data_IF_702194546941
#
_entry.id   IF_702194546941
#
_cell.length_a   1.000
_cell.length_b   1.000
_cell.length_c   1.000
_cell.angle_alpha   90.00
_cell.angle_beta   90.00
_cell.angle_gamma   90.00
#
_symmetry.space_group_name_H-M   'P 1'
#
loop_
_entity.id
_entity.type
_entity.pdbx_description
1 polymer ?
#
# COMPACT_ATOMS: atom_id res chain seq x y z
N UNK A 1 2.30 47.11 41.79
CA UNK A 1 2.87 46.14 42.39
C UNK A 1 3.02 45.02 41.03
N UNK A 2 3.63 44.80 40.95
CA UNK A 2 3.86 43.66 39.58
C UNK A 2 4.93 42.28 39.82
N UNK A 3 4.55 41.21 40.46
CA UNK A 3 5.57 40.27 40.57
C UNK A 3 5.97 39.63 39.85
N UNK A 4 7.91 39.83 39.72
CA UNK A 4 8.29 39.03 38.83
C UNK A 4 8.48 37.78 39.74
N UNK A 5 8.10 36.64 38.21
CA UNK A 5 7.92 35.20 38.78
C UNK A 5 10.12 34.63 38.21
N UNK A 6 10.55 34.17 39.10
CA UNK A 6 11.73 34.11 38.85
C UNK A 6 11.70 32.39 38.40
N UNK A 7 12.03 32.11 36.97
CA UNK A 7 11.87 30.91 36.33
C UNK A 7 13.62 30.22 37.35
N UNK A 8 13.13 29.72 37.60
CA UNK A 8 14.41 28.19 38.53
C UNK A 8 14.78 27.56 37.16
N UNK A 9 16.18 28.08 37.23
CA UNK A 9 17.00 27.15 36.06
C UNK A 9 17.50 26.25 36.73
N UNK A 10 16.92 24.76 36.70
CA UNK A 10 17.90 23.48 36.89
C UNK A 10 19.23 23.83 36.09
N UNK A 11 20.23 23.52 36.75
CA UNK A 11 21.36 23.42 36.43
C UNK A 11 21.86 22.06 36.44
N UNK A 12 21.62 21.06 35.63
CA UNK A 12 22.10 19.66 35.47
C UNK A 12 23.74 19.44 35.77
N UNK A 13 24.18 19.40 36.83
CA UNK A 13 25.98 19.32 36.99
C UNK A 13 26.14 17.47 36.65
N UNK A 14 26.35 17.41 35.46
CA UNK A 14 26.19 16.33 35.04
C UNK A 14 28.27 15.76 35.79
N UNK A 15 28.44 15.45 36.75
CA UNK A 15 29.93 15.15 36.99
C UNK A 15 30.52 13.65 35.89
N UNK A 16 31.17 14.25 34.74
CA UNK A 16 31.69 13.50 34.15
C UNK A 16 32.70 12.44 34.94
N UNK A 17 32.69 11.49 35.92
CA UNK A 17 33.46 10.75 35.96
C UNK A 17 34.08 9.81 35.31
N UNK A 18 35.28 9.74 35.15
CA UNK A 18 36.33 9.06 33.89
C UNK A 18 35.92 7.74 33.38
N UNK A 19 35.51 6.77 34.48
CA UNK A 19 34.45 5.82 34.58
C UNK A 19 33.37 5.78 33.51
N UNK A 20 32.60 6.73 33.28
CA UNK A 20 31.62 7.04 32.71
C UNK A 20 31.93 6.98 31.36
N UNK A 21 33.63 7.30 30.82
CA UNK A 21 33.90 7.94 30.08
C UNK A 21 34.52 6.19 29.37
N UNK A 22 34.90 5.79 29.66
CA UNK A 22 35.75 4.36 29.69
C UNK A 22 34.33 3.25 29.75
N UNK A 23 33.55 3.57 30.13
CA UNK A 23 32.11 2.10 29.92
C UNK A 23 31.56 2.77 28.62
N UNK A 24 31.40 4.23 28.10
CA UNK A 24 30.47 4.40 26.93
C UNK A 24 31.73 3.90 25.83
N UNK A 25 32.86 4.17 25.86
CA UNK A 25 33.82 3.69 25.19
C UNK A 25 33.77 2.08 24.53
N UNK A 26 33.84 1.41 26.26
CA UNK A 26 33.57 0.17 26.05
C UNK A 26 32.28 -0.40 25.43
N UNK A 27 31.12 0.31 25.78
CA UNK A 27 29.99 0.34 24.67
C UNK A 27 29.86 0.77 23.20
N UNK A 28 30.26 1.60 22.83
CA UNK A 28 30.70 1.76 21.40
C UNK A 28 31.60 0.84 20.91
N UNK A 29 32.99 0.59 21.81
CA UNK A 29 33.85 -1.10 20.99
C UNK A 29 32.76 -1.86 21.04
N UNK A 30 32.12 -2.42 22.05
CA UNK A 30 31.16 -3.14 22.02
C UNK A 30 30.14 -3.37 21.11
N UNK A 31 29.36 -2.23 20.63
CA UNK A 31 28.46 -2.21 19.57
C UNK A 31 29.48 -2.50 18.64
N UNK A 32 30.39 -1.92 18.19
CA UNK A 32 31.19 -1.84 16.99
C UNK A 32 31.65 -3.31 16.68
N UNK A 33 31.93 -3.82 17.72
CA UNK A 33 32.26 -5.27 17.36
C UNK A 33 31.26 -6.64 17.58
N UNK A 34 29.80 -6.11 18.16
CA UNK A 34 28.85 -6.69 17.89
C UNK A 34 28.49 -6.46 16.05
N UNK A 35 28.03 -4.85 16.04
CA UNK A 35 27.81 -5.04 14.69
C UNK A 35 29.00 -5.52 13.26
N UNK A 36 30.15 -5.74 13.72
CA UNK A 36 31.32 -5.87 12.61
C UNK A 36 30.95 -7.78 12.70
N UNK A 37 30.38 -8.37 13.45
CA UNK A 37 30.57 -9.99 13.93
C UNK A 37 28.92 -9.78 13.07
N UNK A 38 28.29 -9.20 13.03
CA UNK A 38 26.95 -9.29 12.18
C UNK A 38 26.78 -8.82 11.51
N UNK A 39 27.57 -7.77 10.91
CA UNK A 39 27.55 -7.22 9.67
C UNK A 39 28.41 -7.86 8.63
N UNK A 40 27.74 -8.46 8.05
CA UNK A 40 28.28 -9.89 6.36
C UNK A 40 27.79 -11.21 7.10
N UNK A 41 27.06 -11.11 7.88
CA UNK A 41 26.42 -12.64 7.94
C UNK A 41 25.47 -13.13 6.77
N UNK A 42 25.88 -13.52 5.85
CA UNK A 42 24.74 -13.53 4.62
C UNK A 42 23.65 -14.04 5.33
N UNK A 43 22.44 -13.50 4.72
CA UNK A 43 21.18 -14.24 4.85
C UNK A 43 21.23 -15.03 4.40
N UNK A 44 21.50 -16.22 4.89
CA UNK A 44 21.40 -17.95 4.05
C UNK A 44 20.28 -17.38 3.29
N UNK A 45 20.56 -18.13 2.21
CA UNK A 45 19.49 -18.29 1.14
C UNK A 45 17.98 -19.50 1.07
N UNK A 46 17.21 -19.19 0.81
CA UNK A 46 16.56 -20.48 1.43
C UNK A 46 16.95 -21.40 0.69
N UNK A 47 16.44 -22.52 0.84
CA UNK A 47 16.80 -24.12 0.37
C UNK A 47 16.20 -24.25 -1.06
N UNK A 48 16.60 -23.92 -2.24
CA UNK A 48 14.96 -23.57 -3.17
C UNK A 48 15.40 -24.88 -3.63
N UNK A 49 13.93 -25.32 -3.69
CA UNK A 49 14.21 -26.79 -3.99
C UNK A 49 13.99 -26.28 -5.97
N UNK A 50 15.07 -26.55 -6.98
CA UNK A 50 14.96 -26.46 -8.36
C UNK A 50 13.59 -26.91 -8.86
N UNK A 51 13.34 -28.21 -8.66
CA UNK A 51 12.27 -29.05 -9.24
C UNK A 51 10.70 -28.37 -9.09
N UNK A 52 10.48 -27.27 -8.12
CA UNK A 52 9.53 -26.46 -7.09
C UNK A 52 9.43 -25.69 -8.50
N UNK A 53 10.05 -24.88 -8.82
CA UNK A 53 9.99 -23.83 -9.60
C UNK A 53 10.75 -23.92 -11.03
N UNK A 54 10.91 -24.82 -11.41
CA UNK A 54 11.25 -25.21 -12.83
C UNK A 54 10.32 -25.69 -13.32
N UNK A 55 10.30 -24.90 -14.53
CA UNK A 55 8.75 -25.39 -15.83
C UNK A 55 7.44 -23.89 -15.17
N UNK A 56 7.53 -23.50 -14.17
CA UNK A 56 6.89 -21.93 -13.83
C UNK A 56 6.66 -21.22 -14.97
N UNK A 57 5.46 -20.81 -15.26
CA UNK A 57 5.18 -19.38 -15.99
C UNK A 57 5.05 -18.29 -14.92
N UNK A 58 5.91 -17.41 -15.36
CA UNK A 58 6.02 -16.22 -14.56
C UNK A 58 5.21 -14.99 -15.42
N UNK A 59 4.53 -13.94 -14.70
CA UNK A 59 3.90 -12.74 -15.65
C UNK A 59 5.01 -11.66 -15.00
N UNK A 60 5.52 -10.63 -15.36
CA UNK A 60 5.87 -9.65 -14.37
C UNK A 60 5.60 -8.48 -15.05
N UNK A 61 5.04 -7.85 -14.22
CA UNK A 61 3.87 -6.24 -14.93
C UNK A 61 4.72 -5.37 -14.35
N UNK A 62 5.56 -4.34 -15.14
CA UNK A 62 6.43 -3.44 -14.68
C UNK A 62 5.29 -2.58 -14.77
N UNK A 63 4.95 -1.79 -14.04
CA UNK A 63 3.97 -0.56 -13.92
C UNK A 63 4.35 0.25 -14.50
N UNK A 64 3.54 1.42 -14.71
CA UNK A 64 3.36 2.16 -16.02
C UNK A 64 3.94 2.08 -17.17
N UNK A 65 4.52 2.91 -17.94
CA UNK A 65 5.54 3.10 -19.12
C UNK A 65 4.79 4.05 -19.90
N UNK A 66 5.97 4.59 -21.45
CA UNK A 66 5.46 5.74 -22.42
C UNK A 66 5.02 6.85 -21.77
N UNK A 67 3.90 7.80 -22.17
CA UNK A 67 3.59 8.59 -21.34
C UNK A 67 3.30 8.77 -20.05
N UNK A 68 2.81 7.26 -19.53
CA UNK A 68 2.73 7.30 -17.92
C UNK A 68 3.79 7.23 -17.14
N UNK A 69 4.27 8.84 -16.66
CA UNK A 69 5.52 8.18 -15.32
C UNK A 69 5.47 7.27 -14.11
N UNK A 70 4.37 7.43 -14.01
CA UNK A 70 3.79 7.35 -12.49
C UNK A 70 4.03 8.12 -11.66
N UNK A 71 4.10 7.54 -10.10
CA UNK A 71 4.98 8.44 -9.87
C UNK A 71 6.05 9.19 -9.24
N UNK A 72 6.56 10.52 -9.72
CA UNK A 72 7.60 11.35 -9.74
C UNK A 72 8.09 11.78 -8.55
N UNK A 73 9.58 11.43 -8.19
CA UNK A 73 10.37 11.90 -7.06
C UNK A 73 10.87 13.47 -7.10
N UNK A 74 11.41 14.07 -6.00
CA UNK A 74 11.53 15.60 -5.92
C UNK A 74 12.93 15.55 -7.02
N UNK A 75 14.03 14.51 -7.52
CA UNK A 75 14.81 14.92 -8.09
C UNK A 75 14.56 14.78 -9.48
N UNK A 76 13.41 14.56 -10.38
CA UNK A 76 12.71 13.78 -11.65
C UNK A 76 12.52 12.25 -11.45
N UNK A 77 13.10 11.56 -10.39
CA UNK A 77 13.39 10.06 -10.73
C UNK A 77 11.71 9.50 -11.21
N UNK A 78 11.49 8.81 -12.01
CA UNK A 78 9.98 8.37 -12.75
C UNK A 78 9.87 7.03 -12.24
N UNK A 79 9.01 6.86 -11.83
CA UNK A 79 8.50 5.00 -11.23
C UNK A 79 9.10 4.35 -12.45
N UNK A 80 8.18 4.49 -13.85
CA UNK A 80 8.21 3.91 -14.62
C UNK A 80 10.20 3.61 -15.09
N UNK A 81 10.79 3.96 -14.65
CA UNK A 81 12.42 3.86 -14.89
C UNK A 81 12.85 2.39 -14.00
N UNK A 82 12.01 2.81 -12.44
CA UNK A 82 12.69 1.44 -11.63
C UNK A 82 12.16 0.33 -12.02
N UNK A 83 10.38 0.77 -12.51
CA UNK A 83 9.77 -0.53 -12.03
C UNK A 83 10.40 -1.54 -13.40
N UNK A 84 10.46 -0.99 -14.81
CA UNK A 84 11.36 -1.40 -16.02
C UNK A 84 12.46 -2.34 -15.33
N UNK A 85 13.16 -1.67 -14.77
CA UNK A 85 14.57 -2.19 -14.71
C UNK A 85 14.64 -2.86 -13.46
N UNK A 86 13.79 -3.23 -12.35
CA UNK A 86 13.09 -4.51 -11.49
C UNK A 86 12.54 -5.51 -11.90
N UNK A 87 11.72 -5.50 -13.07
CA UNK A 87 11.25 -6.29 -13.60
C UNK A 87 12.11 -7.51 -14.89
N UNK A 88 13.21 -6.64 -15.19
CA UNK A 88 14.50 -7.00 -15.99
C UNK A 88 15.48 -7.90 -15.13
N UNK A 89 15.74 -7.25 -14.15
CA UNK A 89 16.38 -8.03 -13.37
C UNK A 89 15.79 -9.29 -12.44
N UNK A 90 14.25 -9.14 -12.70
CA UNK A 90 13.55 -10.20 -11.69
C UNK A 90 13.67 -11.50 -13.20
N UNK A 91 13.58 -11.04 -14.29
CA UNK A 91 13.47 -11.82 -16.13
C UNK A 91 14.82 -12.29 -15.34
N UNK A 92 15.76 -11.80 -15.18
CA UNK A 92 16.95 -12.78 -15.40
C UNK A 92 17.05 -13.72 -14.49
N UNK A 93 16.90 -13.24 -13.23
CA UNK A 93 16.59 -14.23 -11.74
C UNK A 93 15.61 -15.95 -11.80
N UNK A 94 14.79 -15.19 -12.45
CA UNK A 94 13.61 -16.08 -12.66
C UNK A 94 13.87 -17.25 -14.03
N UNK A 95 14.51 -16.94 -15.26
CA UNK A 95 15.15 -17.37 -15.92
C UNK A 95 16.15 -18.15 -15.63
N UNK A 96 17.08 -18.05 -14.99
CA UNK A 96 18.57 -18.77 -14.64
C UNK A 96 17.76 -20.17 -14.02
N UNK A 97 16.73 -19.83 -13.09
CA UNK A 97 16.12 -21.23 -12.34
C UNK A 97 14.86 -22.18 -13.38
N UNK A 98 15.07 -22.02 -15.09
CA UNK A 98 13.84 -22.48 -15.66
C UNK A 98 12.52 -22.27 -15.62
N UNK A 99 12.35 -20.92 -15.37
CA UNK A 99 10.95 -20.36 -15.15
C UNK A 99 11.06 -19.37 -16.51
N UNK A 100 10.05 -19.52 -17.22
CA UNK A 100 9.45 -18.71 -18.48
C UNK A 100 8.53 -17.73 -17.91
N UNK A 101 9.58 -16.51 -17.67
CA UNK A 101 8.89 -15.46 -17.88
C UNK A 101 8.07 -14.67 -19.18
N UNK A 102 6.83 -13.88 -18.67
CA UNK A 102 6.64 -13.20 -19.50
C UNK A 102 6.07 -11.63 -18.81
N UNK A 103 7.20 -10.79 -19.99
CA UNK A 103 7.19 -9.51 -19.39
C UNK A 103 5.77 -8.88 -20.08
N UNK A 104 4.89 -8.23 -19.35
CA UNK A 104 4.24 -7.16 -19.81
C UNK A 104 4.68 -5.98 -20.55
N UNK A 105 5.79 -5.52 -20.34
CA UNK A 105 6.71 -4.47 -21.41
C UNK A 105 7.89 -4.86 -21.17
N UNK A 106 8.39 -4.72 -22.10
CA UNK A 106 10.53 -5.17 -22.15
C UNK A 106 10.67 -3.69 -22.28
N UNK A 107 10.35 -2.76 -22.98
CA UNK A 107 10.66 -1.32 -23.12
C UNK A 107 9.90 -0.29 -22.46
N UNK A 108 10.31 0.95 -22.46
CA UNK A 108 9.63 2.56 -22.16
C UNK A 108 7.85 2.61 -23.10
N UNK A 109 7.08 1.54 -23.15
CA UNK A 109 5.85 1.78 -23.72
C UNK A 109 4.59 1.47 -22.64
N UNK A 110 3.53 2.34 -23.56
CA UNK A 110 1.94 2.01 -22.84
C UNK A 110 1.12 1.75 -24.03
N UNK A 111 0.16 0.81 -23.36
CA UNK A 111 -0.67 0.17 -24.37
C UNK A 111 -2.23 1.40 -24.35
N UNK A 112 -1.84 2.61 -23.86
CA UNK A 112 -2.68 3.27 -23.71
C UNK A 112 -3.58 4.15 -25.11
N UNK A 113 -2.96 3.88 -25.87
CA UNK A 113 -2.78 4.41 -27.68
C UNK A 113 -3.54 3.30 -28.18
N UNK A 114 -4.18 2.03 -27.63
CA UNK A 114 -4.57 0.93 -28.88
C UNK A 114 -6.05 1.30 -28.90
N UNK A 115 -6.90 1.27 -29.92
CA UNK A 115 -7.80 1.55 -30.43
C UNK A 115 -8.46 0.64 -29.28
N UNK A 116 -9.28 0.77 -28.29
CA UNK A 116 -10.82 0.21 -27.66
C UNK A 116 -12.16 0.47 -28.03
N UNK A 117 -12.73 -0.24 -28.18
CA UNK A 117 -14.31 0.34 -28.54
C UNK A 117 -14.56 1.09 -27.36
N UNK A 118 -14.93 2.39 -27.52
CA UNK A 118 -15.68 3.51 -26.80
C UNK A 118 -14.94 4.40 -26.10
N UNK A 119 -15.25 5.05 -24.86
CA UNK A 119 -14.82 6.79 -24.28
C UNK A 119 -13.77 6.24 -22.99
N UNK A 120 -13.11 5.09 -23.36
CA UNK A 120 -12.20 4.83 -22.01
C UNK A 120 -10.80 5.68 -21.73
N UNK A 121 -10.31 5.91 -20.80
CA UNK A 121 -9.06 6.45 -20.43
C UNK A 121 -8.10 5.99 -20.71
N UNK A 122 -6.82 6.85 -21.34
CA UNK A 122 -5.81 6.12 -21.92
C UNK A 122 -5.62 4.92 -20.46
N UNK A 123 -4.94 5.63 -19.67
CA UNK A 123 -5.06 4.70 -18.35
C UNK A 123 -5.85 3.60 -18.18
N UNK A 124 -7.03 3.33 -18.14
CA UNK A 124 -8.12 1.81 -18.03
C UNK A 124 -7.80 1.39 -19.06
N UNK A 125 -7.26 1.70 -20.52
CA UNK A 125 -7.25 1.08 -21.92
C UNK A 125 -5.73 0.16 -21.69
N UNK A 126 -4.59 0.87 -20.98
CA UNK A 126 -3.54 0.54 -20.86
C UNK A 126 -3.38 -0.64 -19.77
N UNK A 127 -4.29 -0.72 -18.46
CA UNK A 127 -4.41 -1.57 -17.51
C UNK A 127 -5.07 -2.43 -17.93
N UNK A 128 -6.37 -2.64 -18.50
CA UNK A 128 -7.25 -3.69 -19.15
C UNK A 128 -6.37 -4.56 -20.24
N UNK A 129 -5.37 -3.71 -21.27
CA UNK A 129 -4.13 -4.55 -21.60
C UNK A 129 -3.14 -5.28 -20.91
N UNK A 130 -2.80 -5.00 -19.96
CA UNK A 130 -2.40 -5.70 -18.95
C UNK A 130 -2.80 -6.76 -18.92
N UNK A 131 -4.09 -6.75 -18.06
CA UNK A 131 -4.88 -7.65 -17.63
C UNK A 131 -5.13 -8.80 -18.56
N UNK A 132 -5.41 -8.21 -19.68
CA UNK A 132 -5.75 -9.06 -21.30
C UNK A 132 -4.34 -9.80 -21.43
N UNK A 133 -3.15 -9.40 -21.72
CA UNK A 133 -1.93 -10.28 -21.62
C UNK A 133 -1.51 -11.10 -20.13
N UNK A 134 -1.63 -10.83 -18.62
CA UNK A 134 -1.40 -11.77 -17.99
C UNK A 134 -2.61 -12.82 -18.19
N UNK A 135 -3.83 -12.49 -18.63
CA UNK A 135 -4.50 -14.00 -18.58
C UNK A 135 -4.29 -14.75 -19.66
N UNK A 136 -4.14 -14.33 -20.62
CA UNK A 136 -3.88 -14.56 -21.92
C UNK A 136 -2.57 -15.93 -21.53
N UNK A 137 -1.28 -15.43 -20.90
CA UNK A 137 -0.40 -16.30 -20.73
C UNK A 137 -0.39 -17.56 -19.72
N UNK A 138 -1.82 -17.63 -19.19
CA UNK A 138 -1.87 -18.90 -18.46
C UNK A 138 -1.18 -18.90 -17.68
N UNK A 139 -0.44 -17.98 -17.12
CA UNK A 139 0.50 -18.18 -15.88
C UNK A 139 0.40 -18.88 -14.70
N UNK A 140 1.40 -19.23 -13.84
CA UNK A 140 1.00 -19.39 -12.56
C UNK A 140 0.92 -18.57 -11.95
N UNK A 141 1.32 -17.39 -11.83
CA UNK A 141 1.45 -16.54 -10.84
C UNK A 141 1.72 -14.93 -11.60
N UNK A 142 1.56 -13.77 -10.88
CA UNK A 142 1.87 -12.36 -11.49
C UNK A 142 2.40 -11.62 -10.40
N UNK A 143 3.62 -11.19 -10.56
CA UNK A 143 4.27 -10.12 -10.10
C UNK A 143 4.08 -8.61 -10.49
N UNK A 144 3.31 -7.78 -9.86
CA UNK A 144 3.33 -6.23 -10.60
C UNK A 144 4.11 -5.25 -9.82
N UNK A 145 4.66 -4.43 -10.35
CA UNK A 145 6.25 -3.99 -9.64
C UNK A 145 5.88 -2.55 -10.09
N UNK A 146 5.61 -1.94 -8.81
CA UNK A 146 5.42 -0.15 -8.50
C UNK A 146 6.46 0.87 -7.61
N UNK A 147 6.10 1.57 -7.47
CA UNK A 147 6.75 2.67 -6.54
C UNK A 147 5.58 3.58 -5.96
N UNK A 148 5.45 3.35 -4.46
CA UNK A 148 4.38 4.18 -3.61
C UNK A 148 5.22 5.53 -3.91
N UNK A 149 3.78 6.53 -3.56
CA UNK A 149 4.44 7.95 -2.92
C UNK A 149 2.72 8.25 -2.27
N UNK A 150 3.41 8.92 -1.50
CA UNK A 150 2.33 10.04 -0.52
C UNK A 150 3.05 11.28 -0.62
N UNK A 151 2.05 12.52 -0.41
CA UNK A 151 2.06 13.59 -0.24
C UNK A 151 3.08 14.07 1.18
N UNK A 152 3.46 13.39 2.03
CA UNK A 152 3.96 13.38 3.16
C UNK A 152 5.53 12.13 2.47
N UNK A 153 6.52 13.08 3.02
CA UNK A 153 7.89 12.18 3.02
C UNK A 153 8.20 11.54 4.02
N UNK A 154 7.72 11.31 5.04
CA UNK A 154 7.76 10.25 6.14
C UNK A 154 7.61 8.59 5.80
N UNK A 155 6.78 8.17 4.83
CA UNK A 155 6.83 7.21 4.34
C UNK A 155 7.51 6.55 3.89
N UNK A 156 7.89 5.20 4.35
CA UNK A 156 9.27 4.32 3.90
C UNK A 156 8.99 2.80 3.99
N UNK A 157 9.67 1.81 3.37
CA UNK A 157 9.68 0.14 3.22
C UNK A 157 8.72 -0.23 2.22
N UNK A 158 9.25 -1.19 1.94
CA UNK A 158 8.73 -1.95 0.72
C UNK A 158 7.43 -2.50 1.18
N UNK A 159 6.21 -2.62 0.34
CA UNK A 159 5.11 -3.05 0.76
C UNK A 159 4.08 -4.22 -0.44
N UNK A 160 3.66 -5.62 -0.41
CA UNK A 160 3.23 -6.22 -0.84
C UNK A 160 1.51 -5.98 -0.82
N UNK A 161 0.72 -6.39 -2.00
CA UNK A 161 -0.67 -6.01 -2.22
C UNK A 161 -1.21 -7.11 -2.97
N UNK A 162 -2.07 -7.84 -1.70
CA UNK A 162 -2.88 -9.01 -2.62
C UNK A 162 -4.72 -9.18 -2.80
N UNK A 163 -5.48 -9.65 -3.71
CA UNK A 163 -7.05 -9.63 -3.29
C UNK A 163 -7.04 -10.46 -2.05
N UNK A 164 -7.72 -10.08 -1.09
CA UNK A 164 -8.37 -10.48 -0.21
C UNK A 164 -8.92 -12.60 -0.40
N UNK A 165 -9.77 -12.29 -1.76
CA UNK A 165 -10.59 -13.45 -2.42
C UNK A 165 -9.35 -14.39 -2.77
N UNK A 166 -8.18 -14.15 -2.82
CA UNK A 166 -7.57 -15.05 -3.51
C UNK A 166 -6.01 -15.73 -2.56
N UNK A 167 -6.69 -16.90 -1.74
CA UNK A 167 -5.85 -17.50 -0.22
C UNK A 167 -4.46 -17.22 -0.88
N UNK A 168 -4.02 -17.80 -2.10
CA UNK A 168 -3.11 -18.06 -2.68
C UNK A 168 -2.17 -16.63 -3.02
N UNK A 169 -2.83 -15.49 -3.56
CA UNK A 169 -2.42 -14.20 -3.80
C UNK A 169 -1.90 -13.66 -2.17
N UNK A 170 -2.46 -14.22 -1.08
CA UNK A 170 -2.26 -13.90 0.01
C UNK A 170 -0.88 -14.45 0.55
N UNK A 171 -0.79 -15.60 0.67
CA UNK A 171 0.10 -16.79 0.81
C UNK A 171 1.49 -16.50 0.25
N UNK A 172 1.28 -15.62 -1.38
CA UNK A 172 2.87 -15.11 -2.33
C UNK A 172 3.18 -13.92 -1.59
N UNK A 173 1.98 -13.18 -1.10
CA UNK A 173 2.27 -11.42 -0.70
C UNK A 173 3.03 -11.93 0.73
N UNK A 174 2.63 -12.11 1.56
CA UNK A 174 3.48 -12.69 2.82
C UNK A 174 4.97 -13.12 2.76
N UNK A 175 4.71 -14.40 1.92
CA UNK A 175 6.26 -14.74 1.68
C UNK A 175 7.30 -13.84 1.01
N UNK A 176 6.70 -12.86 0.09
CA UNK A 176 7.24 -11.87 -0.66
C UNK A 176 7.82 -10.61 0.22
N UNK A 177 6.99 -10.23 1.32
CA UNK A 177 6.76 -9.63 2.15
C UNK A 177 8.11 -9.45 3.02
N UNK A 178 7.82 -10.61 4.10
CA UNK A 178 8.76 -11.49 4.90
C UNK A 178 10.51 -11.27 4.23
N UNK A 179 10.41 -11.98 2.70
CA UNK A 179 11.91 -11.71 2.55
C UNK A 179 12.17 -10.09 2.27
N UNK A 180 10.97 -9.26 1.60
CA UNK A 180 11.65 -7.74 1.62
C UNK A 180 11.99 -7.26 3.19
N UNK A 181 11.59 -7.53 4.49
CA UNK A 181 11.62 -7.10 5.44
C UNK A 181 12.67 -7.83 5.96
N UNK A 182 13.15 -9.05 5.89
CA UNK A 182 14.53 -9.90 5.95
C UNK A 182 15.82 -9.25 5.30
N UNK A 183 15.73 -9.38 4.10
CA UNK A 183 16.73 -8.71 2.99
C UNK A 183 17.23 -7.61 3.08
N UNK A 184 16.12 -6.75 3.58
CA UNK A 184 16.56 -4.89 2.63
C UNK A 184 16.58 -4.19 4.50
N UNK A 185 17.21 -3.18 4.58
CA UNK A 185 17.33 -1.80 5.68
C UNK A 185 15.85 -1.63 5.92
N UNK A 186 15.32 -1.22 7.39
CA UNK A 186 14.35 -1.05 8.20
C UNK A 186 13.34 -1.05 7.26
N UNK A 187 12.44 -1.90 7.29
CA UNK A 187 11.26 -2.26 7.02
C UNK A 187 10.21 -3.43 7.74
N UNK A 188 8.96 -2.93 8.17
CA UNK A 188 8.18 -3.13 9.17
C UNK A 188 6.84 -3.68 8.49
N UNK A 189 6.64 -3.36 7.42
CA UNK A 189 5.26 -3.06 6.44
C UNK A 189 4.94 -4.64 6.22
N UNK A 190 3.90 -4.89 6.75
CA UNK A 190 3.01 -6.16 5.92
C UNK A 190 2.36 -6.04 4.76
N UNK A 191 2.14 -7.35 4.41
CA UNK A 191 1.03 -7.62 2.90
C UNK A 191 -0.06 -7.31 3.89
N UNK A 192 -0.82 -6.47 2.49
CA UNK A 192 -2.31 -5.80 2.90
C UNK A 192 -3.25 -6.53 1.48
N UNK A 193 -4.40 -6.33 2.49
CA UNK A 193 -5.59 -7.01 0.93
C UNK A 193 -5.81 -5.26 0.09
N UNK A 194 -5.41 -5.29 -1.03
CA UNK A 194 -5.97 -4.13 -2.25
C UNK A 194 -7.43 -4.54 -3.00
N UNK A 195 -7.99 -2.94 -3.05
CA UNK A 195 -8.81 -3.32 -4.52
C UNK A 195 -8.31 -3.07 -5.50
N UNK A 196 -7.07 -3.25 -6.34
CA UNK A 196 -6.14 -2.45 -7.56
C UNK A 196 -6.96 -3.85 -8.37
N UNK A 197 -7.42 -2.93 -9.61
CA UNK A 197 -7.96 -3.94 -10.60
C UNK A 197 -7.08 -4.89 -10.97
N UNK A 198 -5.74 -4.51 -11.40
CA UNK A 198 -4.74 -5.99 -12.01
C UNK A 198 -5.18 -7.00 -10.74
N UNK A 199 -4.97 -6.92 -9.49
CA UNK A 199 -5.39 -7.92 -8.57
C UNK A 199 -7.05 -8.66 -8.69
N UNK A 200 -7.73 -7.99 -8.93
CA UNK A 200 -9.19 -8.12 -9.02
C UNK A 200 -9.54 -8.52 -10.09
N UNK A 201 -8.62 -8.46 -11.26
CA UNK A 201 -9.24 -8.86 -13.16
C UNK A 201 -8.15 -10.08 -13.27
N UNK A 202 -7.32 -10.55 -12.94
CA UNK A 202 -6.49 -11.49 -13.36
C UNK A 202 -7.02 -12.58 -12.71
N UNK A 203 -6.60 -14.00 -13.13
CA UNK A 203 -7.11 -14.92 -13.20
C UNK A 203 -6.41 -16.15 -11.76
N UNK A 204 -5.09 -15.75 -12.09
CA UNK A 204 -4.14 -16.60 -11.60
C UNK A 204 -3.98 -15.38 -10.31
N UNK A 205 -2.84 -16.55 -9.30
CA UNK A 205 -1.88 -15.82 -8.10
C UNK A 205 -1.61 -14.33 -8.42
N UNK A 206 -1.92 -13.43 -7.70
CA UNK A 206 -1.53 -12.21 -7.93
C UNK A 206 -0.76 -11.05 -7.10
N UNK A 207 0.37 -10.44 -6.86
CA UNK A 207 0.57 -9.83 -5.95
C UNK A 207 1.32 -8.55 -7.00
N UNK A 208 0.77 -6.85 -6.17
CA UNK A 208 1.31 -5.54 -6.33
C UNK A 208 2.83 -5.59 -5.26
N UNK A 209 3.65 -5.28 -5.46
CA UNK A 209 4.87 -5.26 -5.09
C UNK A 209 5.10 -3.81 -5.29
N UNK A 210 5.19 -3.00 -4.22
CA UNK A 210 5.72 -1.61 -3.81
C UNK A 210 7.01 -1.12 -3.48
N UNK A 211 8.11 -0.95 -4.25
CA UNK A 211 9.25 -1.29 -3.77
C UNK A 211 9.76 -0.45 -2.36
N UNK A 212 8.92 0.56 -2.53
CA UNK A 212 9.52 1.74 -1.55
C UNK A 212 8.87 3.10 -1.94
N UNK A 213 8.92 4.25 -1.24
CA UNK A 213 8.03 5.32 -1.91
C UNK A 213 9.17 6.39 -2.09
N UNK A 214 8.93 6.58 -3.43
CA UNK A 214 9.34 7.74 -4.30
C UNK A 214 9.07 9.23 -3.27
N UNK A 215 8.55 8.83 -2.62
CA UNK A 215 8.26 10.57 -2.06
C UNK A 215 9.05 11.19 -1.23
N UNK A 216 9.79 9.62 -0.47
CA UNK A 216 10.78 9.79 1.10
C UNK A 216 12.15 10.00 0.21
N UNK A 217 12.58 10.83 0.60
CA UNK A 217 14.09 11.84 0.23
C UNK A 217 14.92 10.69 0.15
N UNK A 218 15.27 9.77 1.24
CA UNK A 218 16.06 8.34 1.58
C UNK A 218 15.95 7.75 0.08
N UNK A 219 14.63 7.20 0.40
CA UNK A 219 14.55 5.85 -0.72
C UNK A 219 14.32 6.25 -2.19
N UNK A 220 14.41 7.86 -2.04
CA UNK A 220 14.24 8.18 -3.76
C UNK A 220 15.83 7.84 -4.37
N UNK A 221 16.75 8.21 -3.06
CA UNK A 221 18.21 8.33 -3.14
C UNK A 221 18.49 6.39 -3.33
N UNK A 222 17.80 5.41 -2.58
CA UNK A 222 18.27 3.71 -2.66
C UNK A 222 17.49 3.49 -3.90
N UNK A 223 16.18 4.06 -4.42
CA UNK A 223 15.82 3.84 -5.71
C UNK A 223 16.52 3.84 -6.91
N UNK A 224 17.44 5.12 -6.57
CA UNK A 224 17.85 5.45 -7.92
C UNK A 224 19.40 4.99 -7.99
N UNK A 225 19.82 3.87 -6.80
CA UNK A 225 20.70 3.10 -7.03
C UNK A 225 20.84 1.61 -7.55
N UNK A 226 21.71 1.45 -8.67
CA UNK A 226 21.42 0.06 -9.07
C UNK A 226 21.76 -0.90 -8.23
N UNK A 227 22.58 -0.70 -7.64
CA UNK A 227 22.88 -2.09 -6.22
C UNK A 227 21.37 -2.21 -5.36
N UNK A 228 21.01 -1.41 -4.82
CA UNK A 228 19.76 -1.40 -4.30
C UNK A 228 18.85 -2.21 -4.91
N UNK A 229 18.77 -1.60 -6.06
CA UNK A 229 17.41 -2.21 -7.36
C UNK A 229 17.97 -4.03 -7.26
N UNK A 230 19.01 -3.92 -7.65
CA UNK A 230 19.49 -5.53 -7.56
C UNK A 230 19.31 -6.78 -6.28
N UNK A 231 19.01 -5.68 -5.31
CA UNK A 231 18.90 -6.09 -4.08
C UNK A 231 17.29 -6.51 -4.21
N UNK A 232 16.14 -5.79 -4.13
CA UNK A 232 15.26 -5.15 -4.08
C UNK A 232 14.71 -6.70 -5.23
N UNK A 233 15.71 -6.62 -6.38
CA UNK A 233 15.15 -7.99 -6.98
C UNK A 233 15.71 -9.32 -6.23
N UNK A 234 16.66 -9.35 -5.69
CA UNK A 234 16.71 -10.60 -5.60
C UNK A 234 16.02 -11.18 -3.91
N UNK A 235 15.15 -9.81 -3.05
CA UNK A 235 14.36 -9.96 -2.47
C UNK A 235 13.11 -10.60 -2.74
N UNK A 236 12.91 -10.05 -3.51
CA UNK A 236 11.78 -10.62 -4.38
C UNK A 236 11.26 -12.07 -4.75
N UNK A 237 12.54 -12.06 -5.27
CA UNK A 237 12.88 -13.40 -6.31
C UNK A 237 12.86 -14.83 -5.15
N UNK A 238 13.55 -14.50 -4.16
CA UNK A 238 13.57 -15.29 -2.98
C UNK A 238 12.49 -16.02 -2.20
N UNK A 239 11.51 -14.36 -2.08
CA UNK A 239 10.00 -14.55 -1.79
C UNK A 239 9.47 -15.61 -2.20
N UNK A 240 8.96 -15.22 -3.75
CA UNK A 240 8.50 -16.09 -4.68
C UNK A 240 8.86 -17.53 -4.82
N UNK A 241 10.48 -17.70 -4.66
CA UNK A 241 11.23 -18.82 -4.97
C UNK A 241 11.06 -19.48 -3.39
N UNK A 242 10.50 -19.42 -2.62
CA UNK A 242 10.19 -19.67 -1.18
C UNK A 242 8.45 -20.01 -1.28
N UNK A 243 7.76 -19.25 -1.56
CA UNK A 243 6.12 -19.55 -1.90
C UNK A 243 5.90 -20.52 -3.10
N UNK A 244 6.67 -20.41 -3.53
CA UNK A 244 6.57 -21.77 -4.89
C UNK A 244 7.46 -22.98 -3.83
N UNK A 245 8.02 -23.49 -3.46
CA UNK A 245 9.13 -24.40 -2.67
C UNK A 245 7.95 -24.98 -1.63
N UNK A 246 7.08 -24.35 -1.10
CA UNK A 246 6.18 -24.38 0.08
C UNK A 246 4.93 -25.28 -0.36
N UNK A 247 4.42 -24.79 -1.11
CA UNK A 247 3.23 -25.38 -2.29
C UNK A 247 3.88 -26.85 -2.92
N UNK A 248 4.58 -27.08 -3.76
CA UNK A 248 5.42 -28.20 -3.64
C UNK A 248 5.53 -28.81 -3.05
N UNK A 249 6.11 -28.72 -1.85
CA UNK A 249 6.19 -29.68 0.09
C UNK A 249 4.56 -30.04 -0.12
N UNK A 250 3.49 -29.24 0.08
CA UNK A 250 2.06 -29.32 0.45
C UNK A 250 1.73 -30.60 -0.37
N UNK A 251 1.98 -29.77 -1.83
CA UNK A 251 1.19 -31.10 -2.72
C UNK A 251 1.66 -33.00 -2.60
N UNK A 252 3.25 -32.56 -2.63
CA UNK A 252 3.63 -33.97 -2.08
C UNK A 252 3.16 -34.98 -1.03
N UNK A 253 3.00 -34.41 -0.01
CA UNK A 253 2.89 -34.49 1.43
C UNK A 253 1.11 -34.96 1.31
N UNK A 254 0.44 -34.42 0.68
CA UNK A 254 -1.33 -35.21 0.60
C UNK A 254 -1.02 -36.06 -0.49
N UNK A 255 -0.04 -36.27 -1.46
CA UNK A 255 -0.47 -37.55 -2.37
C UNK A 255 0.18 -38.55 -1.52
N UNK A 256 1.27 -38.49 -0.75
CA UNK A 256 1.82 -39.83 0.00
C UNK A 256 0.88 -40.66 1.85
N UNK A 257 -0.15 -39.76 1.54
CA UNK A 257 -1.49 -40.15 3.46
C UNK A 257 -2.38 -40.89 2.80
N UNK A 258 -2.62 -42.13 2.29
CA UNK A 258 -3.59 -42.77 2.89
C UNK A 258 -4.31 -43.14 3.83
N UNK A 259 -5.27 -41.72 4.67
CA UNK A 259 -6.12 -42.02 5.83
C UNK A 259 -5.33 -40.62 6.88
N UNK A 260 -6.16 -40.24 7.42
CA UNK A 260 -5.72 -38.89 8.52
C UNK A 260 -6.57 -37.87 8.41
N UNK A 261 -7.97 -38.12 9.25
CA UNK A 261 -8.89 -36.98 9.88
C UNK A 261 -8.23 -35.60 9.92
N UNK A 262 -9.26 -35.23 9.50
CA UNK A 262 -9.45 -33.62 9.57
C UNK A 262 -9.04 -32.45 10.88
N UNK A 263 -7.74 -31.85 10.90
CA UNK A 263 -7.63 -31.26 12.29
C UNK A 263 -8.85 -30.11 12.12
N UNK A 264 -9.29 -29.55 13.27
CA UNK A 264 -9.73 -28.87 13.31
C UNK A 264 -9.80 -27.43 13.10
N UNK A 265 -11.22 -26.84 12.17
CA UNK A 265 -10.75 -25.51 12.14
C UNK A 265 -10.80 -24.43 13.13
N UNK A 266 -10.16 -24.38 13.86
CA UNK A 266 -10.10 -22.89 14.84
C UNK A 266 -10.51 -21.56 14.04
N UNK A 267 -12.20 -21.11 14.11
CA UNK A 267 -12.58 -19.99 13.82
C UNK A 267 -12.25 -18.92 14.66
N UNK A 268 -11.05 -18.28 14.59
CA UNK A 268 -10.88 -16.98 15.51
C UNK A 268 -12.30 -16.15 14.45
N UNK A 269 -13.42 -16.14 15.37
CA UNK A 269 -14.18 -15.11 15.76
C UNK A 269 -13.89 -13.67 15.89
N UNK A 270 -13.35 -13.25 14.53
CA UNK A 270 -12.65 -11.44 14.57
C UNK A 270 -14.66 -10.89 14.97
N UNK A 271 -13.77 -9.52 15.94
CA UNK A 271 -15.24 -8.83 16.11
C UNK A 271 -15.74 -8.59 14.82
N UNK A 272 -17.41 -8.11 14.78
CA UNK A 272 -17.59 -7.29 13.55
C UNK A 272 -17.23 -6.06 13.34
N UNK A 273 -16.12 -5.82 12.78
CA UNK A 273 -15.77 -4.55 12.40
C UNK A 273 -16.52 -3.38 11.87
N UNK A 274 -17.55 -3.05 13.05
CA UNK A 274 -18.26 -1.48 12.37
C UNK A 274 -17.80 -0.80 12.86
N UNK A 275 -18.36 1.01 12.09
CA UNK A 275 -18.46 2.00 12.14
C UNK A 275 -18.03 2.53 13.32
N UNK A 276 -18.04 3.58 14.08
CA UNK A 276 -17.79 4.24 14.90
C UNK A 276 -19.33 4.96 15.55
N UNK A 277 -19.99 4.88 16.45
CA UNK A 277 -21.33 6.23 16.54
C UNK A 277 -21.21 7.16 16.83
N UNK A 278 -21.50 7.94 15.78
CA UNK A 278 -21.48 9.70 15.85
C UNK A 278 -22.62 10.26 16.32
N UNK A 279 -22.56 11.45 17.23
CA UNK A 279 -23.51 12.17 18.07
C UNK A 279 -24.02 13.40 17.34
N UNK A 280 -25.03 13.68 17.34
CA UNK A 280 -25.79 14.60 16.82
C UNK A 280 -25.18 15.97 16.88
N UNK A 281 -25.01 16.23 15.69
CA UNK A 281 -23.88 17.85 15.11
C UNK A 281 -22.81 17.55 15.39
N UNK A 282 -22.14 15.72 15.14
CA UNK A 282 -20.85 16.04 15.19
C UNK A 282 -20.41 15.21 13.72
N UNK A 283 -19.29 14.95 13.20
CA UNK A 283 -18.81 14.40 12.11
C UNK A 283 -17.57 13.38 12.47
N UNK A 284 -17.77 12.17 12.01
CA UNK A 284 -16.58 11.03 11.87
C UNK A 284 -15.68 11.38 10.55
N UNK A 285 -14.41 11.76 10.17
CA UNK A 285 -13.60 11.84 9.19
C UNK A 285 -12.45 11.00 9.56
N UNK A 286 -12.10 10.30 8.57
CA UNK A 286 -10.96 9.23 8.33
C UNK A 286 -9.92 9.80 7.28
N UNK A 287 -8.49 10.00 8.34
CA UNK A 287 -7.18 10.13 8.35
C UNK A 287 -6.60 9.16 8.03
N UNK A 288 -5.27 9.11 7.53
CA UNK A 288 -4.09 8.11 7.26
C UNK A 288 -3.41 8.41 8.76
N UNK A 289 -2.84 7.38 9.38
CA UNK A 289 -2.35 6.98 10.75
C UNK A 289 -0.64 8.30 10.39
N UNK A 290 -0.06 8.77 11.09
CA UNK A 290 1.27 9.51 11.43
C UNK A 290 2.54 7.67 11.31
N UNK A 291 2.11 6.88 12.24
CA UNK A 291 2.79 5.37 11.63
C UNK A 291 3.36 5.23 11.05
N UNK A 292 4.53 4.90 10.45
CA UNK A 292 5.03 4.71 9.18
C UNK A 292 4.78 2.90 9.59
N UNK A 293 3.97 2.21 9.71
CA UNK A 293 4.01 0.79 10.26
C UNK A 293 2.94 0.37 9.26
N UNK A 294 1.51 0.86 9.30
CA UNK A 294 0.60 -0.24 8.69
C UNK A 294 -0.28 1.41 7.86
N UNK A 295 -0.37 0.80 6.41
CA UNK A 295 -1.43 1.57 5.98
C UNK A 295 -3.53 1.71 6.45
N UNK A 296 -3.20 2.36 7.44
CA UNK A 296 -4.71 2.36 8.80
C UNK A 296 -5.10 3.98 8.38
N UNK A 297 -6.59 3.72 7.98
CA UNK A 297 -6.89 5.16 8.51
C UNK A 297 -7.77 5.18 10.11
N UNK A 298 -7.91 6.23 10.69
CA UNK A 298 -8.07 6.85 12.15
C UNK A 298 -9.23 7.86 12.04
N UNK A 299 -10.27 7.34 12.64
CA UNK A 299 -11.52 8.55 12.73
C UNK A 299 -10.96 9.38 13.41
N UNK A 300 -11.03 10.56 12.90
CA UNK A 300 -11.28 11.85 13.83
C UNK A 300 -12.80 12.36 14.10
N UNK A 301 -13.20 12.68 15.30
CA UNK A 301 -14.31 12.87 15.22
C UNK A 301 -14.59 14.60 15.86
N UNK A 302 -15.52 15.41 14.86
CA UNK A 302 -15.12 16.45 15.37
C UNK A 302 -16.74 17.04 14.97
N UNK A 303 -16.63 18.69 15.73
CA UNK A 303 -18.00 19.43 15.71
C UNK A 303 -18.25 19.93 14.31
N UNK A 304 -19.27 19.52 13.92
CA UNK A 304 -19.79 20.13 12.56
C UNK A 304 -20.20 21.67 12.63
N UNK A 305 -20.14 22.61 11.61
CA UNK A 305 -19.94 24.46 11.90
C UNK A 305 -21.61 24.36 11.91
N UNK A 306 -22.24 25.04 12.54
CA UNK A 306 -23.50 25.61 12.58
C UNK A 306 -24.21 25.92 11.24
N UNK A 307 -25.04 25.39 11.50
CA UNK A 307 -26.24 25.36 10.20
C UNK A 307 -25.76 23.79 9.01
N UNK A 308 -25.12 23.03 9.35
CA UNK A 308 -24.78 21.91 8.85
C UNK A 308 -26.00 21.08 8.94
N UNK A 309 -27.28 21.14 9.54
CA UNK A 309 -28.35 21.24 9.94
C UNK A 309 -29.40 21.22 8.51
N UNK A 310 -29.42 20.25 7.71
CA UNK A 310 -30.05 20.29 6.23
C UNK A 310 -30.12 19.19 6.38
N UNK A 311 -30.88 18.74 4.80
CA UNK A 311 -31.11 17.18 4.44
C UNK A 311 -29.79 16.77 4.18
N UNK A 312 -29.70 15.76 4.05
CA UNK A 312 -28.28 14.49 4.31
C UNK A 312 -27.35 14.95 3.04
N UNK A 313 -27.71 15.89 1.98
CA UNK A 313 -26.83 15.89 0.89
C UNK A 313 -26.27 17.12 1.36
N UNK A 314 -26.78 18.34 1.77
CA UNK A 314 -25.69 19.53 2.24
C UNK A 314 -25.74 19.24 3.35
N UNK A 315 -25.31 17.96 4.46
CA UNK A 315 -24.59 17.85 5.16
C UNK A 315 -23.30 17.15 5.03
N UNK A 316 -23.68 16.25 4.41
CA UNK A 316 -23.00 15.71 3.22
C UNK A 316 -21.49 16.64 2.57
N UNK A 317 -22.11 17.27 1.75
CA UNK A 317 -21.11 18.76 1.38
C UNK A 317 -20.52 19.40 2.32
N UNK A 318 -20.53 19.33 3.28
CA UNK A 318 -20.35 20.26 4.68
C UNK A 318 -18.86 19.19 5.15
N UNK A 319 -19.30 18.08 5.12
CA UNK A 319 -18.53 16.78 6.04
C UNK A 319 -17.61 16.69 4.75
N UNK A 320 -17.57 17.18 3.72
CA UNK A 320 -16.18 16.62 2.31
C UNK A 320 -15.57 18.00 2.53
N UNK A 321 -16.36 19.48 2.64
CA UNK A 321 -15.60 20.57 3.05
C UNK A 321 -14.57 19.88 4.17
N UNK A 322 -14.87 19.75 5.17
CA UNK A 322 -14.38 19.14 7.05
C UNK A 322 -13.28 18.25 6.47
N UNK A 323 -13.26 17.00 5.39
CA UNK A 323 -12.56 16.26 5.24
C UNK A 323 -11.05 16.87 4.13
N UNK A 324 -11.81 17.57 3.56
CA UNK A 324 -10.95 18.49 2.54
C UNK A 324 -10.47 19.64 3.45
N UNK A 325 -10.34 19.98 4.37
CA UNK A 325 -9.65 20.84 5.35
C UNK A 325 -8.42 20.05 5.85
N UNK A 326 -8.29 18.52 5.89
CA UNK A 326 -7.62 17.65 6.41
C UNK A 326 -8.05 17.39 8.28
N UNK A 327 -6.44 16.75 8.69
CA UNK A 327 -6.88 16.70 10.28
C UNK A 327 -7.29 17.91 10.65
N UNK A 328 -7.61 18.03 12.25
CA UNK A 328 -7.54 19.77 12.74
C UNK A 328 -6.57 20.08 13.22
N UNK A 329 -6.26 21.16 14.13
CA UNK A 329 -4.85 21.82 14.01
C UNK A 329 -4.56 20.89 15.60
N UNK A 330 -3.37 20.96 15.63
CA UNK A 330 -2.77 19.98 16.73
C UNK A 330 -2.80 18.50 16.71
N UNK A 331 -3.45 17.68 15.36
CA UNK A 331 -3.63 16.20 15.26
C UNK A 331 -2.79 15.59 14.20
N UNK A 332 -2.33 14.81 14.58
CA UNK A 332 -0.96 14.39 14.44
C UNK A 332 -1.50 13.51 12.97
N UNK A 333 -2.34 13.12 12.53
CA UNK A 333 -3.10 11.92 11.49
C UNK A 333 -2.19 13.27 10.24
N UNK A 334 -2.52 12.26 9.08
CA UNK A 334 -2.31 12.57 8.34
C UNK A 334 -3.35 12.69 6.99
N UNK A 335 -3.06 13.53 6.18
CA UNK A 335 -4.43 13.91 5.26
C UNK A 335 -4.51 12.95 3.68
N UNK A 336 -4.99 12.30 3.58
CA UNK A 336 -5.09 11.53 2.61
C UNK A 336 -5.48 12.41 0.80
N UNK A 337 -6.55 13.48 1.09
CA UNK A 337 -6.51 14.11 0.26
C UNK A 337 -6.08 15.26 -0.10
N UNK A 338 -6.27 16.52 -0.82
CA UNK A 338 -5.09 17.88 -0.70
C UNK A 338 -5.96 17.99 -0.65
N UNK A 339 -6.08 19.57 -0.01
CA UNK A 339 -6.47 20.83 0.95
C UNK A 339 -7.05 21.68 -0.65
N UNK A 340 -8.74 21.84 -0.51
CA UNK A 340 -8.89 22.37 -1.68
C UNK A 340 -9.87 22.09 -2.24
N UNK A 341 -11.27 22.76 -3.21
CA UNK A 341 -12.34 22.32 -4.00
C UNK A 341 -12.09 21.39 -4.65
N UNK A 342 -11.99 20.09 -4.55
CA UNK A 342 -12.29 18.86 -5.33
C UNK A 342 -13.50 18.18 -5.28
N UNK A 343 -14.31 18.49 -4.65
CA UNK A 343 -15.81 18.24 -5.01
C UNK A 343 -16.66 18.79 -5.57
N UNK A 344 -17.34 18.50 -6.44
CA UNK A 344 -18.21 19.27 -7.58
C UNK A 344 -19.41 19.15 -7.32
N UNK A 345 -19.63 18.00 -6.71
CA UNK A 345 -21.03 17.45 -6.15
C UNK A 345 -21.55 16.32 -5.62
N UNK A 346 -22.07 16.22 -4.81
CA UNK A 346 -22.82 15.08 -4.48
C UNK A 346 -24.14 14.75 -3.97
N UNK A 347 -24.70 13.70 -4.89
CA UNK A 347 -26.31 13.29 -4.41
C UNK A 347 -26.04 12.17 -3.69
N UNK A 348 -27.57 12.16 -3.18
CA UNK A 348 -27.87 10.41 -2.62
C UNK A 348 -29.14 9.78 -3.68
N UNK A 349 -28.40 8.46 -3.90
CA UNK A 349 -29.19 8.04 -4.72
C UNK A 349 -30.25 6.55 -3.48
N UNK A 350 -31.14 7.05 -2.38
CA UNK A 350 -31.23 5.82 -1.65
C UNK A 350 -30.06 5.42 -0.10
N UNK A 351 -29.70 4.36 -0.55
CA UNK A 351 -28.52 4.24 0.56
C UNK A 351 -27.20 4.34 0.08
N UNK A 352 -27.17 4.54 -1.56
CA UNK A 352 -26.05 4.90 -1.83
C UNK A 352 -25.72 6.64 -2.21
N UNK A 353 -24.54 6.83 -2.41
CA UNK A 353 -23.99 8.75 -2.31
C UNK A 353 -23.67 8.28 -3.67
N UNK A 354 -23.35 9.79 -4.02
CA UNK A 354 -22.62 9.82 -5.72
C UNK A 354 -21.69 11.38 -5.85
N UNK A 355 -20.86 10.63 -5.77
CA UNK A 355 -19.84 11.88 -5.58
C UNK A 355 -18.81 12.36 -6.85
N UNK A 356 -19.35 13.55 -7.22
CA UNK A 356 -18.55 13.58 -8.53
C UNK A 356 -16.98 14.78 -7.93
N UNK A 357 -15.96 14.40 -8.27
CA UNK A 357 -14.80 15.06 -7.98
C UNK A 357 -14.03 15.58 -9.43
N UNK A 358 -12.90 16.40 -9.33
CA UNK A 358 -12.57 16.98 -10.34
C UNK A 358 -11.24 15.92 -10.67
N UNK A 359 -10.89 16.12 -11.98
CA UNK A 359 -9.66 15.19 -12.78
C UNK A 359 -8.46 15.62 -11.81
N UNK A 360 -8.21 16.86 -11.40
CA UNK A 360 -6.90 17.34 -10.46
C UNK A 360 -6.54 16.50 -9.12
N UNK A 361 -7.98 16.36 -8.52
CA UNK A 361 -7.59 15.08 -7.22
C UNK A 361 -6.57 13.98 -8.48
N UNK A 362 -6.75 13.58 -9.24
CA UNK A 362 -6.30 12.34 -9.72
C UNK A 362 -4.96 13.00 -9.52
N UNK A 363 -4.34 14.02 -10.26
CA UNK A 363 -2.81 14.85 -10.20
C UNK A 363 -2.05 14.57 -9.03
N UNK A 364 -3.07 14.76 -7.39
CA UNK A 364 -2.65 14.66 -6.38
C UNK A 364 -2.44 13.11 -6.11
N UNK A 365 -2.99 12.30 -6.06
CA UNK A 365 -3.00 11.05 -6.11
C UNK A 365 -2.20 10.00 -7.07
N UNK A 366 -1.62 11.05 -8.30
CA UNK A 366 -0.53 10.03 -9.27
C UNK A 366 0.15 9.59 -8.64
N UNK A 367 0.45 9.01 -7.56
CA UNK A 367 1.67 7.97 -7.14
C UNK A 367 0.69 6.64 -7.44
N UNK A 368 1.94 5.43 -6.76
CA UNK A 368 1.71 4.41 -6.04
C UNK A 368 0.06 3.90 -5.50
N UNK A 369 -0.13 2.88 -5.50
CA UNK A 369 -1.35 2.53 -4.95
C UNK A 369 -2.22 2.15 -4.05
N UNK A 370 -1.03 2.32 -2.66
CA UNK A 370 -1.12 2.74 -1.08
C UNK A 370 -2.15 3.90 -1.13
N UNK A 371 -1.49 5.29 -2.30
CA UNK A 371 -2.61 6.30 -1.67
C UNK A 371 -3.34 6.25 -2.17
N UNK A 372 -3.47 5.91 -3.56
CA UNK A 372 -5.23 6.04 -3.93
C UNK A 372 -5.91 5.16 -3.52
N UNK A 373 -5.56 4.04 -2.57
CA UNK A 373 -6.18 3.42 -1.67
C UNK A 373 -6.96 3.98 -0.53
N UNK A 374 -5.81 4.51 0.36
CA UNK A 374 -6.29 5.43 1.31
C UNK A 374 -6.92 6.86 0.95
N UNK A 375 -6.67 7.58 0.04
CA UNK A 375 -7.96 8.60 -0.41
C UNK A 375 -8.85 7.84 -0.58
N UNK A 376 -9.23 6.95 -1.78
CA UNK A 376 -10.56 6.43 -1.72
C UNK A 376 -11.45 5.97 -0.96
N UNK A 377 -10.97 5.39 0.30
CA UNK A 377 -11.44 4.81 1.44
C UNK A 377 -11.18 5.73 2.71
N UNK A 378 -10.67 6.85 2.88
CA UNK A 378 -10.98 8.01 3.26
C UNK A 378 -12.08 8.73 3.04
N UNK A 379 -12.62 8.50 2.02
CA UNK A 379 -13.65 9.63 1.09
C UNK A 379 -15.01 8.56 1.87
N UNK A 380 -14.99 7.17 1.30
CA UNK A 380 -15.83 6.34 1.12
C UNK A 380 -16.40 6.06 2.93
N UNK A 381 -15.01 5.92 3.38
CA UNK A 381 -15.68 5.68 4.91
C UNK A 381 -16.35 7.05 5.59
N UNK A 382 -15.54 8.05 5.53
CA UNK A 382 -16.50 9.41 5.86
C UNK A 382 -17.51 9.79 5.40
N UNK A 383 -17.81 8.95 4.09
CA UNK A 383 -19.26 9.31 3.95
C UNK A 383 -20.39 8.22 4.01
N UNK A 384 -19.83 6.96 4.21
CA UNK A 384 -20.84 6.23 4.81
C UNK A 384 -21.33 6.43 6.21
N UNK A 385 -20.11 6.24 7.24
CA UNK A 385 -20.57 6.63 8.76
C UNK A 385 -21.60 7.46 9.16
N UNK A 386 -21.27 9.25 8.23
CA UNK A 386 -22.15 9.96 8.61
C UNK A 386 -23.29 9.99 7.78
N UNK A 387 -23.32 9.83 6.74
CA UNK A 387 -25.03 9.67 6.17
C UNK A 387 -25.39 8.65 5.85
N UNK A 388 -25.47 7.07 6.76
CA UNK A 388 -25.45 5.66 6.89
C UNK A 388 -25.67 5.35 5.13
N UNK A 389 -24.49 5.36 4.35
CA UNK A 389 -24.70 4.72 3.00
C UNK A 389 -24.12 3.68 3.26
N UNK A 390 -24.42 2.65 2.61
CA UNK A 390 -23.63 1.33 1.93
C UNK A 390 -22.81 1.19 1.12
N UNK A 391 -22.55 2.06 0.28
CA UNK A 391 -21.66 2.26 -0.76
C UNK A 391 -21.78 3.56 -1.59
N UNK A 392 -20.63 3.96 -2.14
CA UNK A 392 -20.71 5.40 -2.54
C UNK A 392 -19.64 5.35 -4.38
N UNK A 393 -20.28 5.88 -5.75
CA UNK A 393 -19.70 5.79 -6.49
C UNK A 393 -19.14 6.95 -6.39
N UNK A 394 -17.48 7.01 -6.97
CA UNK A 394 -17.04 8.56 -7.45
C UNK A 394 -16.93 8.52 -8.81
N UNK A 395 -17.07 9.62 -9.27
CA UNK A 395 -17.10 10.17 -10.70
C UNK A 395 -16.21 10.98 -10.99
N UNK A 396 -15.17 11.10 -12.14
CA UNK A 396 -14.33 12.11 -12.34
C UNK A 396 -15.28 13.27 -13.06
N UNK A 397 -15.15 14.56 -13.41
CA UNK A 397 -15.52 15.45 -14.13
C UNK A 397 -16.91 14.50 -14.89
N UNK A 398 -17.52 14.28 -14.17
CA UNK A 398 -18.85 13.66 -14.36
C UNK A 398 -19.07 11.92 -15.30
N UNK A 399 -17.36 12.08 -15.35
CA UNK A 399 -17.12 11.11 -16.21
C UNK A 399 -17.17 9.38 -15.33
N UNK A 400 -17.84 8.36 -15.61
CA UNK A 400 -17.46 7.19 -14.99
C UNK A 400 -16.56 6.20 -15.58
N UNK A 401 -16.08 5.62 -15.12
CA UNK A 401 -15.21 4.21 -15.61
C UNK A 401 -13.36 5.00 -15.66
N UNK A 402 -13.36 5.91 -14.71
CA UNK A 402 -11.98 6.48 -14.32
C UNK A 402 -11.35 5.97 -13.82
N UNK A 403 -9.62 6.12 -13.52
CA UNK A 403 -8.90 5.92 -12.42
C UNK A 403 -8.79 7.66 -11.43
N UNK A 404 -8.23 7.23 -10.20
CA UNK A 404 -7.73 8.30 -9.67
C UNK A 404 -5.63 8.65 -10.21
N UNK A 405 -4.90 7.33 -9.47
CA UNK A 405 -4.19 7.50 -9.64
C UNK A 405 -3.77 5.80 -10.45
N UNK A 406 -4.73 5.58 -11.03
CA UNK A 406 -4.29 4.40 -11.90
C UNK A 406 -4.33 2.75 -11.91
N UNK A 407 -4.44 2.92 -10.18
CA UNK A 407 -4.43 1.40 -9.22
C UNK A 407 -5.80 0.23 -9.40
N UNK A 408 -7.04 1.75 -9.07
CA UNK A 408 -8.40 1.19 -9.02
C UNK A 408 -9.52 2.15 -10.26
N UNK A 409 -10.11 1.46 -10.61
CA UNK A 409 -11.17 1.31 -11.52
C UNK A 409 -12.35 2.17 -10.56
N UNK A 410 -12.93 3.20 -10.73
CA UNK A 410 -14.49 4.10 -10.34
C UNK A 410 -15.30 3.60 -11.52
N UNK A 411 -15.44 2.09 -11.68
CA UNK A 411 -16.82 1.80 -12.68
C UNK A 411 -18.38 1.35 -11.42
N UNK A 412 -18.19 1.41 -10.77
CA UNK A 412 -19.40 1.14 -10.17
C UNK A 412 -19.06 1.61 -8.38
N UNK A 413 -20.24 1.12 -7.65
CA UNK A 413 -20.60 1.39 -6.21
C UNK A 413 -19.20 0.67 -5.07
N UNK A 414 -18.67 1.82 -4.34
CA UNK A 414 -17.21 1.15 -3.62
C UNK A 414 -18.22 1.28 -2.17
N UNK A 415 -18.19 -0.16 -1.61
CA UNK A 415 -18.54 -0.42 -0.44
C UNK A 415 -16.90 0.23 1.16
N UNK A 416 -17.88 0.72 1.93
CA UNK A 416 -16.97 0.64 2.89
C UNK A 416 -16.11 -0.23 3.55
N UNK A 417 -14.95 0.22 4.27
CA UNK A 417 -14.23 -0.87 4.52
C UNK A 417 -13.58 -0.61 6.05
N UNK A 418 -14.49 -0.80 6.94
CA UNK A 418 -14.45 -0.11 8.49
C UNK A 418 -13.19 -0.86 8.75
N UNK A 419 -12.36 -1.73 8.45
CA UNK A 419 -11.33 -2.68 8.73
C UNK A 419 -10.28 -2.26 8.36
N UNK A 420 -10.40 -1.47 7.27
CA UNK A 420 -9.11 0.15 7.38
C UNK A 420 -9.36 1.18 7.95
N UNK A 421 -10.05 0.97 8.78
CA UNK A 421 -10.10 2.33 10.13
C UNK A 421 -10.42 1.76 11.80
N UNK A 422 -9.03 0.33 12.02
CA UNK A 422 -9.10 -0.11 13.34
C UNK A 422 -8.83 1.12 14.05
N UNK A 423 -9.81 1.05 14.85
CA UNK A 423 -9.74 1.53 16.32
C UNK A 423 -9.75 -0.30 17.28
N UNK A 424 -9.14 -0.98 16.66
CA UNK A 424 -9.54 -3.03 17.63
C UNK A 424 -8.53 -1.96 18.98
N UNK A 425 -9.14 -1.76 19.89
CA UNK A 425 -8.67 -2.25 21.44
C UNK A 425 -8.02 -4.08 20.97
N UNK A 426 -7.08 -3.69 21.18
CA UNK A 426 -5.59 -4.54 21.32
C UNK A 426 -5.64 -4.53 23.15
N UNK A 427 -6.43 -5.62 23.38
CA UNK A 427 -5.49 -5.85 24.78
C UNK A 427 -4.95 -5.00 25.96
N UNK A 428 -5.74 -3.98 25.92
CA UNK A 428 -5.46 -3.73 27.98
C UNK A 428 -6.46 -4.57 28.44
N UNK A 429 -5.88 -6.27 28.76
CA UNK A 429 -6.46 -7.04 29.69
C UNK A 429 -5.47 -8.28 29.80
N UNK A 430 -4.89 -8.22 30.93
CA UNK A 430 -3.87 -9.37 31.51
C UNK A 430 -2.64 -9.37 30.88
#
# INVERSE_FOLDING_TARGET
>A
MATITKKKIFWLNIVWRQEYIIAIILLIILGFFYGWTRWGQPVEAPSLLPSAISGKIIVIDAGHGGTDPGAVGRSGLEEKVITLDLAKRLKRYFSRVGVYVVMIRETDVDYGQMPAAGVLTKKRRDLLHRVQMANESKADLLLSIHVNSFPQSIWSGAQCFYDSKIPESKLLAEAIQDSLVTRLGPNRRKAKSADYLILKATTMPSVTVEVGFISNPREEELLADPEYREKLAEAIFYGTAAYLTQQAHETVSVATNPGGESAGLTAKVYPELTFPTVDPGMACLYFATPNNEDLSLTPEIRRLPEGAEGNKEKKGQVILGELARGPGEGSALLPCLPWGDWVKSLRLEGTRGVIDVRSELGTFINGGGASELLAIYSLVNTLAVNLELKEVTILVDGVKSVTLGGHFLLDGPIRPRPELGLTGTEGETK
#
